data_IF_776216685821
#
_entry.id   IF_776216685821
#
_cell.length_a   1.000
_cell.length_b   1.000
_cell.length_c   1.000
_cell.angle_alpha   90.00
_cell.angle_beta   90.00
_cell.angle_gamma   90.00
#
_symmetry.space_group_name_H-M   'P 1'
#
loop_
_entity.id
_entity.type
_entity.pdbx_description
1 polymer ?
#
# COMPACT_ATOMS: atom_id res chain seq x y z
N UNK A 1 5.27 -0.05 0.03
CA UNK A 1 3.62 -0.28 0.49
C UNK A 1 2.82 0.27 -0.30
N UNK A 2 3.08 1.76 0.08
CA UNK A 2 1.96 2.32 -1.23
C UNK A 2 1.40 1.80 -2.89
N UNK A 3 2.60 1.28 -3.41
CA UNK A 3 2.17 1.00 -4.53
C UNK A 3 1.61 -0.64 -4.31
N UNK A 4 1.59 -1.01 -3.70
CA UNK A 4 1.05 -2.47 -3.46
C UNK A 4 -0.41 -2.67 -2.98
N UNK A 5 -0.78 -1.21 -2.62
CA UNK A 5 -2.34 -0.73 -2.41
C UNK A 5 -3.06 -0.56 -3.54
N UNK A 6 -1.87 0.83 -4.14
CA UNK A 6 -2.57 1.65 -5.29
C UNK A 6 -2.69 -0.39 -6.34
N UNK A 7 -1.94 -0.62 -6.68
CA UNK A 7 -2.45 -1.84 -7.49
C UNK A 7 -3.41 -2.88 -7.03
N UNK A 8 -4.04 -3.21 -5.81
CA UNK A 8 -5.04 -3.80 -5.89
C UNK A 8 -6.11 -3.05 -5.31
N UNK A 9 -6.05 -2.15 -5.41
CA UNK A 9 -7.58 -1.28 -4.70
C UNK A 9 -7.71 0.31 -5.47
N UNK A 10 -7.12 0.37 -6.61
CA UNK A 10 -6.84 1.81 -7.46
C UNK A 10 -7.91 1.46 -8.46
N UNK A 11 -8.57 2.06 -9.12
CA UNK A 11 -8.95 2.06 -10.70
C UNK A 11 -8.31 1.92 -11.70
N UNK A 12 -8.60 1.27 -13.11
CA UNK A 12 -7.77 1.06 -14.36
C UNK A 12 -8.71 1.54 -14.97
N UNK A 13 -7.69 2.32 -16.62
CA UNK A 13 -7.90 2.16 -17.80
C UNK A 13 -7.65 1.12 -18.43
N UNK A 14 -7.91 0.00 -19.00
CA UNK A 14 -7.45 -1.31 -19.14
C UNK A 14 -6.66 -1.39 -18.65
N UNK A 15 -5.07 -1.85 -18.54
CA UNK A 15 -4.16 -2.50 -17.77
C UNK A 15 -3.33 -1.30 -17.30
N UNK A 16 -4.15 -0.20 -17.42
CA UNK A 16 -2.82 1.23 -16.69
C UNK A 16 -3.99 1.71 -15.14
N UNK A 17 -2.71 2.17 -14.18
CA UNK A 17 -3.06 2.52 -13.04
C UNK A 17 -3.84 4.00 -13.06
N UNK A 18 -5.08 3.71 -12.74
CA UNK A 18 -6.09 5.13 -12.27
C UNK A 18 -6.03 4.96 -11.01
N UNK A 19 -4.96 6.31 -10.68
CA UNK A 19 -4.84 6.67 -9.80
C UNK A 19 -6.47 7.74 -8.55
N UNK A 20 -6.92 7.14 -7.69
CA UNK A 20 -7.81 8.19 -6.95
C UNK A 20 -7.33 8.32 -6.12
N UNK A 21 -7.78 10.11 -5.46
CA UNK A 21 -7.62 10.29 -4.11
C UNK A 21 -8.89 9.41 -3.30
N UNK A 22 -9.83 9.50 -3.46
CA UNK A 22 -11.20 8.87 -2.66
C UNK A 22 -10.95 7.40 -3.03
N UNK A 23 -10.51 6.82 -3.68
CA UNK A 23 -10.16 5.17 -3.73
C UNK A 23 -8.78 4.93 -2.80
N UNK A 24 -7.81 5.33 -3.60
CA UNK A 24 -6.85 4.82 -3.14
C UNK A 24 -6.24 5.74 -1.48
N UNK A 25 -5.94 6.86 -1.93
CA UNK A 25 -5.36 7.77 -0.92
C UNK A 25 -6.58 7.81 0.29
N UNK A 26 -7.52 8.21 0.53
CA UNK A 26 -8.70 8.08 1.84
C UNK A 26 -8.72 6.82 2.42
N UNK A 27 -8.38 5.42 1.96
CA UNK A 27 -8.37 4.39 2.64
C UNK A 27 -7.07 3.92 2.84
N UNK A 28 -6.27 4.42 2.49
CA UNK A 28 -4.84 3.76 2.67
C UNK A 28 -4.34 3.43 3.83
N UNK A 29 -4.76 2.12 4.90
CA UNK A 29 -4.19 2.72 6.00
C UNK A 29 -2.53 2.51 6.47
N UNK A 30 -2.19 4.05 6.72
CA UNK A 30 -1.17 4.60 7.05
C UNK A 30 -0.66 4.10 8.23
N UNK A 31 0.56 3.58 8.72
CA UNK A 31 0.76 3.57 9.72
C UNK A 31 0.88 4.94 11.41
N UNK A 32 0.85 4.62 12.80
CA UNK A 32 1.46 5.63 13.16
C UNK A 32 2.94 5.64 13.24
N UNK A 33 3.62 6.75 12.50
CA UNK A 33 5.51 6.15 12.66
C UNK A 33 5.36 7.53 14.19
N UNK A 34 6.74 6.92 14.80
CA UNK A 34 6.99 8.02 16.16
C UNK A 34 7.87 9.10 15.35
N UNK A 35 8.46 10.05 15.65
CA UNK A 35 8.98 11.44 15.33
C UNK A 35 10.37 10.78 14.62
N UNK A 36 10.76 10.06 15.75
CA UNK A 36 12.36 9.71 14.42
C UNK A 36 12.21 8.98 13.76
N UNK A 37 11.14 7.34 13.38
CA UNK A 37 10.50 7.56 11.94
C UNK A 37 9.99 8.24 10.96
N UNK A 38 9.27 8.97 11.37
CA UNK A 38 9.21 10.50 9.88
C UNK A 38 10.39 10.77 10.05
N UNK A 39 11.25 11.07 10.49
CA UNK A 39 12.72 12.00 10.33
C UNK A 39 13.62 10.85 9.32
N UNK A 40 13.41 9.65 9.80
CA UNK A 40 14.22 8.60 9.09
C UNK A 40 13.48 8.89 7.39
N UNK A 41 12.01 8.65 7.53
CA UNK A 41 11.50 8.54 5.89
C UNK A 41 11.44 9.43 5.42
N UNK A 42 11.55 10.65 5.93
CA UNK A 42 12.21 12.32 5.21
C UNK A 42 13.60 12.06 4.37
N UNK A 43 14.23 11.95 5.37
CA UNK A 43 15.35 11.59 4.73
C UNK A 43 15.62 10.70 3.53
N UNK A 44 15.26 9.54 3.66
CA UNK A 44 15.33 8.66 3.08
C UNK A 44 14.53 8.76 1.36
N UNK A 45 13.30 9.83 1.60
CA UNK A 45 12.59 10.61 0.34
C UNK A 45 13.78 11.56 -0.26
N UNK A 46 14.17 12.56 0.78
CA UNK A 46 15.29 12.97 0.31
C UNK A 46 16.17 12.32 -1.12
N UNK A 47 16.92 10.76 -0.18
CA UNK A 47 17.79 10.89 -0.98
C UNK A 47 17.43 9.71 -2.45
N UNK A 48 15.80 10.12 -2.40
CA UNK A 48 15.23 9.58 -3.99
C UNK A 48 15.24 10.46 -4.49
N UNK A 49 15.35 11.82 -4.44
CA UNK A 49 15.01 12.92 -4.94
C UNK A 49 16.82 13.48 -5.64
N UNK A 50 17.88 13.44 -4.62
CA UNK A 50 18.80 13.61 -4.64
C UNK A 50 19.74 12.76 -6.00
N UNK A 51 19.06 11.47 -5.63
CA UNK A 51 19.60 10.54 -7.09
C UNK A 51 18.92 10.76 -8.20
N UNK A 52 17.39 11.18 -8.32
CA UNK A 52 16.79 11.73 -9.52
C UNK A 52 17.72 13.07 -10.15
N UNK A 53 17.97 14.15 -9.31
CA UNK A 53 18.30 15.46 -9.37
C UNK A 53 20.27 14.97 -10.48
N UNK A 54 20.44 13.83 -10.03
CA UNK A 54 21.47 13.80 -10.89
C UNK A 54 21.72 12.93 -12.21
N UNK A 55 20.13 13.01 -12.89
CA UNK A 55 19.97 12.61 -14.41
C UNK A 55 19.48 13.94 -14.61
N UNK A 56 19.71 15.11 -15.46
CA UNK A 56 18.63 16.13 -15.28
C UNK A 56 18.17 16.45 -16.81
N UNK A 57 19.30 15.10 -18.09
CA UNK A 57 18.25 15.03 -19.19
C UNK A 57 17.37 13.98 -19.00
N UNK A 58 17.03 13.18 -18.13
CA UNK A 58 16.27 11.96 -18.43
C UNK A 58 14.57 12.57 -17.86
N UNK A 59 13.75 12.21 -18.12
CA UNK A 59 12.59 12.41 -17.95
C UNK A 59 12.31 11.45 -16.94
N UNK A 60 10.90 11.62 -16.29
CA UNK A 60 10.40 10.81 -15.26
C UNK A 60 10.22 9.00 -15.74
N UNK A 61 9.45 9.36 -16.97
CA UNK A 61 9.13 7.82 -17.78
C UNK A 61 11.18 7.26 -18.08
N UNK A 62 11.65 7.69 -18.14
CA UNK A 62 13.09 7.01 -18.65
C UNK A 62 13.47 6.74 -17.33
N UNK A 63 13.91 7.30 -15.75
CA UNK A 63 14.15 7.05 -14.64
C UNK A 63 12.83 6.25 -13.78
N UNK A 64 11.76 5.63 -14.22
CA UNK A 64 10.81 5.15 -13.82
C UNK A 64 10.77 3.57 -14.63
N UNK A 65 11.26 3.66 -16.22
CA UNK A 65 11.02 2.31 -16.76
C UNK A 65 11.75 1.34 -16.24
N UNK A 66 10.90 -0.11 -15.80
CA UNK A 66 11.57 -1.20 -14.98
C UNK A 66 12.87 -1.75 -16.02
N UNK A 67 13.33 -1.43 -16.97
CA UNK A 67 14.41 -2.53 -17.25
C UNK A 67 15.12 -1.62 -17.09
N UNK A 68 15.37 0.18 -17.32
CA UNK A 68 16.39 1.10 -17.82
C UNK A 68 16.68 1.76 -16.06
N UNK A 69 15.77 1.42 -15.21
CA UNK A 69 15.64 2.77 -14.05
C UNK A 69 17.58 2.28 -13.76
N UNK A 70 17.36 3.57 -13.30
CA UNK A 70 19.21 3.24 -12.82
C UNK A 70 19.40 2.84 -11.14
N UNK A 71 20.49 1.74 -11.07
CA UNK A 71 20.60 1.40 -10.04
C UNK A 71 20.94 1.87 -8.48
N UNK A 72 21.46 3.05 -8.90
CA UNK A 72 21.36 4.17 -7.60
C UNK A 72 19.75 4.93 -7.11
N UNK A 73 18.98 4.98 -7.85
CA UNK A 73 17.75 5.27 -7.89
C UNK A 73 16.77 4.44 -6.92
N UNK A 74 17.28 2.75 -8.25
CA UNK A 74 16.37 1.01 -7.17
C UNK A 74 17.31 1.47 -5.81
N UNK A 75 18.37 1.31 -5.91
CA UNK A 75 18.70 1.70 -4.17
C UNK A 75 17.96 2.30 -3.58
N UNK A 76 17.73 3.77 -3.64
CA UNK A 76 17.19 4.81 -2.67
C UNK A 76 15.99 4.49 -2.37
N UNK A 77 14.98 3.90 -3.60
CA UNK A 77 13.68 3.41 -3.61
C UNK A 77 13.33 2.20 -2.15
N UNK A 78 14.20 1.23 -2.23
CA UNK A 78 14.77 0.14 -1.50
C UNK A 78 15.20 0.63 -0.12
N UNK A 79 15.80 1.33 -0.10
CA UNK A 79 16.08 1.98 1.59
C UNK A 79 14.83 3.04 2.04
N UNK A 80 14.24 3.26 0.91
CA UNK A 80 12.84 4.18 1.50
C UNK A 80 11.63 3.16 1.68
N UNK A 81 11.44 1.78 1.07
CA UNK A 81 10.59 1.20 1.16
C UNK A 81 11.14 0.22 2.72
N UNK A 82 12.31 -0.04 2.61
CA UNK A 82 12.77 -0.57 4.25
C UNK A 82 11.97 0.21 5.58
N UNK A 83 12.80 1.61 5.00
CA UNK A 83 12.11 2.65 6.39
C UNK A 83 10.43 2.37 6.34
N UNK A 84 9.80 3.12 5.32
CA UNK A 84 8.44 2.43 5.80
C UNK A 84 7.84 1.43 6.62
N UNK A 85 8.73 -0.24 5.92
CA UNK A 85 8.30 -1.42 6.07
C UNK A 85 8.51 -1.10 8.18
N UNK A 86 9.97 -0.59 8.39
CA UNK A 86 9.81 -0.60 9.84
C UNK A 86 8.57 0.55 10.59
N UNK A 87 8.36 1.39 9.82
CA UNK A 87 7.28 2.52 10.31
C UNK A 87 5.94 1.69 10.72
N UNK A 88 5.84 0.32 9.41
CA UNK A 88 4.53 -0.76 9.79
C UNK A 88 4.86 -1.68 11.11
N UNK A 89 5.84 -0.98 11.35
CA UNK A 89 6.71 -2.48 12.76
C UNK A 89 6.88 -4.04 11.92
N UNK A 90 7.36 -3.61 10.62
CA UNK A 90 7.78 -5.04 9.65
C UNK A 90 9.28 -4.89 9.68
N UNK A 91 9.73 -5.91 9.42
CA UNK A 91 11.62 -5.64 8.68
C UNK A 91 11.81 -6.02 7.01
N UNK A 92 11.33 -6.56 7.02
CA UNK A 92 10.90 -7.38 5.92
C UNK A 92 9.27 -7.90 5.25
N UNK A 93 8.99 -8.28 4.55
CA UNK A 93 7.98 -8.76 3.52
C UNK A 93 8.33 -9.38 2.48
N UNK A 94 8.15 -10.91 2.46
CA UNK A 94 8.81 -12.10 1.66
C UNK A 94 7.86 -11.55 -0.21
N UNK A 95 6.99 -11.35 0.30
CA UNK A 95 6.15 -10.90 -1.29
C UNK A 95 5.30 -9.63 -1.63
N UNK A 96 4.86 -9.12 -2.69
CA UNK A 96 3.79 -8.04 -1.96
C UNK A 96 2.70 -8.64 -2.22
N UNK A 97 1.90 -10.16 -2.40
CA UNK A 97 0.66 -10.64 -1.76
C UNK A 97 0.33 -10.48 -0.07
N UNK A 98 2.15 -10.82 0.73
CA UNK A 98 2.44 -10.32 1.68
C UNK A 98 1.34 -9.34 2.67
N UNK A 99 2.43 -8.16 1.27
CA UNK A 99 2.15 -6.87 1.84
C UNK A 99 0.57 -6.38 1.78
N UNK A 100 0.41 -6.78 0.69
CA UNK A 100 -1.83 -6.28 0.77
C UNK A 100 -2.34 -7.24 1.95
N UNK A 101 -2.12 -8.24 1.85
CA UNK A 101 -2.89 -8.82 2.95
C UNK A 101 -2.59 -8.26 4.29
N UNK A 102 -1.77 -8.24 4.57
CA UNK A 102 -1.01 -6.91 5.79
C UNK A 102 -2.03 -5.92 5.92
N UNK A 103 -1.69 -4.91 4.73
CA UNK A 103 -2.33 -3.83 4.45
C UNK A 103 -3.89 -3.84 4.93
N UNK A 104 -4.75 -4.77 4.18
CA UNK A 104 -6.33 -5.36 4.65
C UNK A 104 -6.47 -5.40 6.16
N UNK A 105 -5.25 -6.30 6.37
CA UNK A 105 -5.61 -6.32 8.25
C UNK A 105 -5.70 -5.11 8.86
N UNK A 106 -4.72 -4.53 8.95
CA UNK A 106 -4.40 -2.79 8.98
C UNK A 106 -5.87 -1.93 8.71
N UNK A 107 -6.07 -2.12 7.81
CA UNK A 107 -7.79 -1.35 7.35
C UNK A 107 -8.88 -1.39 7.96
N UNK A 108 -8.88 -2.88 7.91
CA UNK A 108 -9.98 -3.66 9.04
C UNK A 108 -10.08 -3.30 10.38
N UNK A 109 -8.88 -2.52 10.76
CA UNK A 109 -8.46 -2.67 12.49
C UNK A 109 -9.08 -1.22 12.57
N UNK A 110 -8.55 -0.44 11.55
CA UNK A 110 -8.90 0.84 11.55
C UNK A 110 -10.84 1.33 10.91
N UNK A 111 -11.66 0.15 10.51
CA UNK A 111 -12.81 0.75 10.14
C UNK A 111 -13.63 -0.58 11.05
N UNK A 112 -13.06 -1.35 11.54
CA UNK A 112 -14.16 -1.61 12.13
C UNK A 112 -14.89 -1.31 13.56
N UNK A 113 -14.07 -0.31 14.04
CA UNK A 113 -14.60 0.62 15.06
C UNK A 113 -15.55 1.47 14.91
N UNK A 114 -15.96 2.11 13.25
CA UNK A 114 -16.65 2.96 12.85
C UNK A 114 -17.91 2.04 11.98
N UNK A 115 -17.65 0.90 11.27
CA UNK A 115 -18.56 0.25 11.00
C UNK A 115 -19.50 -0.24 12.20
N UNK A 116 -21.15 0.04 11.32
CA UNK A 116 -22.17 -0.51 12.27
C UNK A 116 -22.00 -2.55 12.37
N UNK A 117 -22.35 -2.74 13.35
CA UNK A 117 -22.44 -4.04 13.71
C UNK A 117 -22.63 -4.83 12.36
N UNK A 118 -22.04 -5.90 11.58
CA UNK A 118 -22.05 -6.83 10.84
C UNK A 118 -23.45 -7.61 11.52
N UNK A 119 -24.70 -7.50 10.55
CA UNK A 119 -25.98 -8.22 11.09
C UNK A 119 -25.48 -9.94 10.70
N UNK A 120 -25.41 -10.61 11.55
CA UNK A 120 -25.21 -12.00 11.49
C UNK A 120 -26.71 -12.65 10.78
N UNK A 121 -26.24 -13.33 9.30
CA UNK A 121 -27.07 -13.49 8.58
C UNK A 121 -28.02 -14.83 9.42
N UNK A 122 -29.07 -14.89 9.85
CA UNK A 122 -29.31 -15.77 10.75
C UNK A 122 -29.70 -16.94 9.51
N UNK A 123 -29.29 -18.32 10.22
CA UNK A 123 -29.18 -19.53 9.31
C UNK A 123 -31.27 -19.92 9.89
N UNK A 124 -31.50 -19.57 8.44
CA UNK A 124 -33.17 -19.55 7.79
C UNK A 124 -33.22 -21.26 8.05
N UNK A 125 -34.07 -21.77 9.59
CA UNK A 125 -33.96 -23.07 10.14
C UNK A 125 -35.04 -23.47 8.77
N UNK A 126 -34.82 -24.49 7.90
CA UNK A 126 -35.70 -24.83 7.08
C UNK A 126 -36.72 -25.45 7.76
N UNK A 127 -38.08 -24.82 7.51
CA UNK A 127 -39.25 -25.30 8.47
C UNK A 127 -39.72 -26.35 7.47
N UNK A 128 -40.24 -27.68 8.65
CA UNK A 128 -39.91 -28.99 8.47
C UNK A 128 -41.28 -29.34 7.50
N UNK A 129 -40.71 -30.24 6.65
CA UNK A 129 -41.87 -30.22 5.44
C UNK A 129 -42.94 -31.64 6.00
N UNK A 130 -44.01 -31.19 5.90
CA UNK A 130 -45.42 -32.03 6.35
C UNK A 130 -45.49 -33.41 6.04
N UNK A 131 -45.19 -34.20 6.76
CA UNK A 131 -45.66 -35.60 6.12
C UNK A 131 -47.42 -35.62 5.88
N UNK A 132 -47.55 -36.50 4.80
CA UNK A 132 -48.36 -36.59 3.82
C UNK A 132 -48.66 -38.02 4.21
#
# INVERSE_FOLDING_TARGET
MHMAWVRHVCGRIKSDYRYSGTLVYNNFPWPDPADGQKDAISRAAQDVLDVRAKFPRSTLADLYDPIRMPPELARAHSTLDKTVDKAYGKTAFSSEMERVAFLFERYEALTRPILPPTRSVSKRRGGGGRKR
#
